data_IF_329874520020
#
_entry.id   IF_329874520020
#
_cell.length_a   1.000
_cell.length_b   1.000
_cell.length_c   1.000
_cell.angle_alpha   90.00
_cell.angle_beta   90.00
_cell.angle_gamma   90.00
#
_symmetry.space_group_name_H-M   'P 1'
#
loop_
_entity.id
_entity.type
_entity.pdbx_description
1 polymer ?
#
# COMPACT_ATOMS: atom_id res chain seq x y z
N UNK A 1 -12.88 -16.53 5.10
CA UNK A 1 -11.70 -16.99 4.33
C UNK A 1 -10.53 -16.87 5.21
N UNK A 2 -10.18 -18.44 5.57
CA UNK A 2 -9.23 -18.26 6.81
C UNK A 2 -8.28 -18.12 6.15
N UNK A 3 -7.37 -16.85 7.03
CA UNK A 3 -5.72 -16.94 6.45
C UNK A 3 -4.67 -17.61 7.10
N UNK A 4 -4.14 -18.26 5.70
CA UNK A 4 -3.30 -19.07 6.30
C UNK A 4 -2.11 -18.14 7.10
N UNK A 5 -1.40 -18.66 7.70
CA UNK A 5 -0.38 -17.82 8.86
C UNK A 5 0.90 -19.20 8.80
N UNK A 6 1.76 -18.23 7.93
CA UNK A 6 2.85 -18.60 7.98
C UNK A 6 4.32 -19.16 8.78
N UNK A 7 3.83 -17.82 9.94
CA UNK A 7 4.77 -17.69 10.79
C UNK A 7 4.16 -17.57 12.35
N UNK A 8 5.10 -18.05 13.04
CA UNK A 8 4.89 -17.94 14.77
C UNK A 8 5.64 -16.73 15.01
N UNK A 9 4.81 -15.94 16.16
CA UNK A 9 5.81 -14.87 16.87
C UNK A 9 6.22 -15.38 17.75
N UNK A 10 7.96 -15.39 18.03
CA UNK A 10 8.88 -15.80 19.87
C UNK A 10 8.88 -14.60 20.54
N UNK A 11 9.30 -15.03 21.33
CA UNK A 11 9.92 -13.47 22.09
C UNK A 11 10.63 -12.62 21.61
N UNK A 12 11.55 -13.31 20.63
CA UNK A 12 12.81 -12.68 19.89
C UNK A 12 12.59 -12.05 18.56
N UNK A 13 11.13 -12.24 18.43
CA UNK A 13 10.83 -12.04 16.47
C UNK A 13 9.78 -13.36 15.87
N UNK A 14 9.83 -13.60 14.89
CA UNK A 14 9.30 -14.59 14.35
C UNK A 14 9.96 -16.10 13.63
N UNK A 15 8.94 -16.88 13.66
CA UNK A 15 9.84 -18.17 13.18
C UNK A 15 8.34 -18.70 11.91
N UNK A 16 9.21 -19.55 11.11
CA UNK A 16 8.63 -20.22 10.36
C UNK A 16 8.99 -21.92 10.35
N UNK A 17 7.77 -22.68 9.73
CA UNK A 17 8.57 -23.79 10.04
C UNK A 17 9.10 -23.79 8.36
N UNK A 18 8.56 -23.09 7.17
CA UNK A 18 8.88 -23.31 5.92
C UNK A 18 9.75 -21.47 5.61
N UNK A 19 10.95 -21.46 5.93
CA UNK A 19 11.04 -19.83 6.09
C UNK A 19 11.01 -19.73 4.78
N UNK A 20 11.51 -20.53 2.99
CA UNK A 20 10.94 -20.05 1.69
C UNK A 20 9.83 -19.37 1.29
N UNK A 21 9.13 -20.33 2.12
CA UNK A 21 7.81 -19.57 1.96
C UNK A 21 7.27 -18.60 2.36
N UNK A 22 7.83 -18.07 3.52
CA UNK A 22 8.00 -17.59 4.61
C UNK A 22 8.18 -15.85 3.97
N UNK A 23 9.52 -16.01 3.21
CA UNK A 23 10.54 -14.75 2.97
C UNK A 23 9.49 -14.75 1.12
N UNK A 24 8.94 -15.52 0.56
CA UNK A 24 8.28 -15.47 -0.81
C UNK A 24 7.22 -14.64 -0.49
N UNK A 25 6.51 -14.99 0.58
CA UNK A 25 5.20 -13.83 1.23
C UNK A 25 5.53 -12.93 1.66
N UNK A 26 6.31 -12.52 2.32
CA UNK A 26 7.14 -11.11 3.40
C UNK A 26 7.47 -9.92 1.59
N UNK A 27 8.22 -11.11 0.43
CA UNK A 27 8.49 -10.00 -0.43
C UNK A 27 7.53 -9.33 -1.22
N UNK A 28 6.48 -10.44 -1.64
CA UNK A 28 4.96 -9.99 -2.10
C UNK A 28 4.57 -9.37 -1.24
N UNK A 29 4.13 -8.95 -0.30
CA UNK A 29 4.16 -7.86 0.73
C UNK A 29 4.69 -6.83 0.69
N UNK A 30 6.19 -6.72 0.72
CA UNK A 30 6.76 -5.53 0.14
C UNK A 30 6.68 -5.15 -1.19
N UNK A 31 6.66 -5.78 -2.14
CA UNK A 31 6.02 -5.07 -3.60
C UNK A 31 4.98 -4.68 -3.52
N UNK A 32 3.83 -5.25 -3.17
CA UNK A 32 2.55 -4.59 -2.65
C UNK A 32 2.37 -3.07 -2.21
N UNK A 33 3.76 -2.86 -0.96
CA UNK A 33 3.82 -1.59 -0.49
C UNK A 33 4.73 -0.42 -1.15
N UNK A 34 5.70 -1.09 -2.04
CA UNK A 34 6.30 -0.33 -3.12
C UNK A 34 5.31 0.25 -3.84
N UNK A 35 4.57 -0.56 -4.64
CA UNK A 35 3.37 -0.41 -5.75
C UNK A 35 2.65 1.00 -4.70
N UNK A 36 1.80 0.34 -4.07
CA UNK A 36 0.85 1.34 -3.21
C UNK A 36 1.42 2.87 -3.09
N UNK A 37 2.78 2.92 -2.47
CA UNK A 37 3.50 4.07 -2.60
C UNK A 37 3.82 5.02 -3.54
N UNK A 38 4.19 4.15 -4.77
CA UNK A 38 4.36 4.94 -6.60
C UNK A 38 2.57 4.85 -7.10
N UNK A 39 1.73 4.54 -6.99
CA UNK A 39 0.59 4.55 -6.60
C UNK A 39 -0.04 5.81 -6.42
N UNK A 40 0.15 6.36 -4.76
CA UNK A 40 0.20 7.42 -4.16
C UNK A 40 0.67 8.65 -4.90
N UNK A 41 1.79 8.62 -4.89
CA UNK A 41 3.31 9.62 -5.70
C UNK A 41 1.60 9.88 -7.26
N UNK A 42 1.85 8.85 -8.17
CA UNK A 42 1.20 9.03 -9.40
C UNK A 42 -0.04 9.73 -9.37
N UNK A 43 -1.22 9.37 -8.43
CA UNK A 43 -2.20 10.33 -8.15
C UNK A 43 -2.12 12.01 -8.27
N UNK A 44 -1.09 11.85 -6.72
CA UNK A 44 -0.42 13.56 -6.49
C UNK A 44 -0.38 14.23 -7.50
N UNK A 45 1.14 13.48 -8.92
CA UNK A 45 1.24 14.27 -10.14
C UNK A 45 -0.04 14.40 -10.98
N UNK A 46 -1.02 13.90 -11.42
CA UNK A 46 -1.96 13.54 -11.77
C UNK A 46 -3.15 14.67 -11.75
N UNK A 47 -2.84 14.72 -9.96
CA UNK A 47 -3.78 15.95 -9.74
C UNK A 47 -3.05 17.67 -9.43
N UNK A 48 -1.40 17.33 -9.66
CA UNK A 48 -1.00 18.42 -9.66
C UNK A 48 -1.34 19.15 -11.08
N UNK A 49 -1.16 18.18 -12.60
CA UNK A 49 -1.43 18.59 -13.52
C UNK A 49 -3.05 19.09 -14.06
N UNK A 50 -3.97 18.60 -13.34
CA UNK A 50 -5.02 19.17 -13.35
C UNK A 50 -5.61 20.64 -12.17
N UNK A 51 -4.68 20.92 -11.32
CA UNK A 51 -4.89 22.03 -10.91
C UNK A 51 -4.22 22.94 -11.13
N UNK A 52 -2.67 22.48 -12.10
CA UNK A 52 -2.21 23.84 -12.89
C UNK A 52 -2.75 23.85 -13.90
N UNK A 53 -3.73 22.79 -14.46
CA UNK A 53 -4.21 23.43 -15.58
C UNK A 53 -6.02 24.15 -15.36
N UNK A 54 -6.15 24.64 -13.55
CA UNK A 54 -7.32 24.87 -13.45
C UNK A 54 -8.85 23.64 -13.35
N UNK A 55 -8.45 22.89 -13.53
CA UNK A 55 -9.25 21.65 -13.37
C UNK A 55 -9.76 21.00 -12.11
N UNK A 56 -9.68 22.12 -10.84
CA UNK A 56 -9.70 21.08 -9.29
C UNK A 56 -11.19 20.78 -9.53
N UNK A 57 -12.56 21.18 -9.59
CA UNK A 57 -13.69 21.19 -9.64
C UNK A 57 -14.20 19.74 -10.63
N UNK A 58 -12.81 19.01 -11.66
CA UNK A 58 -13.85 17.91 -12.38
C UNK A 58 -14.25 16.88 -11.38
N UNK A 59 -14.35 15.66 -12.20
CA UNK A 59 -15.34 14.29 -11.72
C UNK A 59 -13.92 13.59 -11.85
N UNK A 60 -12.98 13.73 -12.83
CA UNK A 60 -11.45 13.26 -12.39
C UNK A 60 -10.57 13.70 -11.48
N UNK A 61 -10.86 14.98 -11.23
CA UNK A 61 -9.56 15.35 -9.81
C UNK A 61 -10.28 14.94 -8.33
N UNK A 62 -11.68 14.58 -8.43
CA UNK A 62 -13.12 14.28 -7.14
C UNK A 62 -11.99 12.96 -7.20
N UNK A 63 -12.12 11.93 -8.13
CA UNK A 63 -12.01 10.96 -8.44
C UNK A 63 -10.27 10.27 -7.72
N UNK A 64 -9.61 10.99 -8.45
CA UNK A 64 -8.24 10.84 -8.20
C UNK A 64 -8.14 11.47 -6.54
N UNK A 65 -9.10 11.98 -6.28
CA UNK A 65 -8.61 12.39 -4.52
C UNK A 65 -9.25 11.44 -3.97
N UNK A 66 -10.62 11.10 -4.19
CA UNK A 66 -10.64 9.58 -3.18
C UNK A 66 -9.66 8.40 -3.54
N UNK A 67 -9.11 8.29 -4.74
CA UNK A 67 -8.46 7.61 -4.75
C UNK A 67 -7.08 7.36 -3.70
N UNK A 68 -6.49 8.74 -4.18
CA UNK A 68 -5.18 9.05 -3.09
C UNK A 68 -5.37 8.87 -1.56
N UNK A 69 -6.72 9.54 -1.06
CA UNK A 69 -7.18 9.22 0.37
C UNK A 69 -7.52 7.41 0.73
N UNK A 70 -8.01 6.46 -0.35
CA UNK A 70 -7.60 5.27 -0.23
C UNK A 70 -7.20 4.32 -0.16
N UNK A 71 -5.54 4.47 -0.57
CA UNK A 71 -4.14 4.38 -1.27
C UNK A 71 -3.72 5.33 0.50
N UNK A 72 -3.53 6.32 0.84
CA UNK A 72 -3.01 6.96 1.66
C UNK A 72 -3.56 5.52 3.18
N UNK A 73 -4.91 5.98 3.32
CA UNK A 73 -5.06 4.89 4.18
C UNK A 73 -4.97 3.51 4.26
N UNK A 74 -4.67 2.87 3.50
CA UNK A 74 -4.19 1.74 3.42
C UNK A 74 -2.41 1.61 3.78
N UNK A 75 -2.13 2.22 2.85
CA UNK A 75 -0.11 2.65 3.59
C UNK A 75 0.10 2.87 5.27
N UNK A 76 -0.79 3.79 5.23
CA UNK A 76 -1.13 4.50 7.02
C UNK A 76 -1.20 3.14 7.31
N UNK A 77 -1.97 1.71 7.58
CA UNK A 77 -2.44 1.22 8.03
C UNK A 77 -1.82 -0.45 8.28
N UNK A 78 -0.60 -0.45 7.09
CA UNK A 78 0.76 -1.34 6.56
C UNK A 78 1.86 -0.95 7.72
N UNK A 79 1.68 0.30 7.59
CA UNK A 79 3.04 1.57 8.65
C UNK A 79 3.02 0.76 10.04
N UNK A 80 2.13 0.38 10.50
CA UNK A 80 1.63 0.25 11.98
C UNK A 80 2.58 -0.90 12.33
N UNK A 81 2.67 -2.29 11.15
CA UNK A 81 2.79 -3.47 11.23
C UNK A 81 4.17 -4.25 10.77
N UNK A 82 4.37 -2.86 9.71
CA UNK A 82 5.95 -3.46 8.99
C UNK A 82 6.94 -2.51 9.57
#
# INVERSE_FOLDING_TARGET
MKVERLTAKTEEGYTAADMEAALRRLGRLEDLYEALCAEQEKIAADMERLSEAGRTKSATYRQLFAGKFNVTNLISRMEIYM
#
